data_IF_076157377427
#
_entry.id   IF_076157377427
#
_cell.length_a   1.000
_cell.length_b   1.000
_cell.length_c   1.000
_cell.angle_alpha   90.00
_cell.angle_beta   90.00
_cell.angle_gamma   90.00
#
_symmetry.space_group_name_H-M   'P 1'
#
loop_
_entity.id
_entity.type
_entity.pdbx_description
1 polymer ?
#
# COMPACT_ATOMS: atom_id res chain seq x y z
N UNK A 1 -4.55 14.04 6.02
CA UNK A 1 -3.62 14.89 6.63
C UNK A 1 -2.92 14.80 8.33
N UNK A 2 -2.34 14.75 8.57
CA UNK A 2 -1.66 14.54 9.98
C UNK A 2 -1.77 13.21 10.56
N UNK A 3 -2.22 12.45 10.07
CA UNK A 3 -2.37 10.90 10.08
C UNK A 3 -1.38 10.26 9.44
N UNK A 4 -0.81 9.11 10.48
CA UNK A 4 0.39 8.83 9.90
C UNK A 4 -0.02 6.83 10.16
N UNK A 5 0.27 6.22 8.55
CA UNK A 5 -0.27 5.34 8.29
C UNK A 5 1.09 3.87 8.69
N UNK A 6 0.49 2.71 9.53
CA UNK A 6 1.73 2.12 9.81
C UNK A 6 1.51 0.76 9.67
N UNK A 7 2.50 0.20 9.09
CA UNK A 7 2.42 -1.65 8.87
C UNK A 7 2.75 -2.26 10.29
N UNK A 8 2.34 -3.62 10.62
CA UNK A 8 3.15 -4.55 11.22
C UNK A 8 4.16 -4.88 10.97
N UNK A 9 4.66 -6.72 11.75
CA UNK A 9 6.02 -6.91 11.71
C UNK A 9 5.58 -8.10 10.18
N UNK A 10 6.55 -8.10 9.42
CA UNK A 10 6.10 -9.01 8.15
C UNK A 10 5.94 -10.52 8.03
N UNK A 11 5.68 -10.80 9.43
CA UNK A 11 5.78 -12.10 9.57
C UNK A 11 4.51 -13.07 9.44
N UNK A 12 3.74 -11.84 10.05
CA UNK A 12 2.08 -12.26 9.88
C UNK A 12 1.50 -12.93 8.40
N UNK A 13 0.33 -13.41 8.44
CA UNK A 13 -0.52 -13.13 7.42
C UNK A 13 -1.96 -12.48 7.42
N UNK A 14 -1.73 -11.93 8.89
CA UNK A 14 -3.11 -11.18 9.33
C UNK A 14 -2.95 -9.66 10.28
N UNK A 15 -1.64 -9.19 8.99
CA UNK A 15 -1.23 -8.20 9.81
C UNK A 15 -2.25 -7.12 9.23
N UNK A 16 -2.12 -5.87 10.32
CA UNK A 16 -2.79 -4.31 10.04
C UNK A 16 -2.33 -3.38 9.51
N UNK A 17 -3.01 -2.55 9.05
CA UNK A 17 -2.62 -1.36 8.82
C UNK A 17 -2.97 -0.11 9.79
N UNK A 18 -2.62 0.73 10.33
CA UNK A 18 -2.67 1.48 11.54
C UNK A 18 -2.86 2.64 11.17
N UNK A 19 -3.61 3.38 11.43
CA UNK A 19 -3.56 4.61 11.42
C UNK A 19 -3.33 5.64 12.63
N UNK A 20 -2.39 6.55 12.99
CA UNK A 20 -2.32 7.19 13.86
C UNK A 20 -2.65 8.77 13.98
N UNK A 21 -3.53 9.17 14.65
CA UNK A 21 -4.24 11.08 14.22
C UNK A 21 -3.16 11.51 15.39
N UNK A 22 -3.33 13.45 15.02
CA UNK A 22 -2.52 13.89 15.30
C UNK A 22 -2.26 13.83 16.97
N UNK A 23 -3.52 13.60 17.48
CA UNK A 23 -3.65 13.19 19.17
C UNK A 23 -3.06 11.84 19.58
N UNK A 24 -1.91 11.37 18.71
CA UNK A 24 -1.48 10.24 19.01
C UNK A 24 -2.44 8.33 19.07
N UNK A 25 -3.89 9.04 18.92
CA UNK A 25 -4.76 8.00 18.64
C UNK A 25 -4.44 6.85 17.72
N UNK A 26 -4.41 5.56 18.06
CA UNK A 26 -4.31 4.90 17.04
C UNK A 26 -5.64 3.68 16.91
N UNK A 27 -5.76 3.56 15.39
CA UNK A 27 -6.33 2.53 15.04
C UNK A 27 -6.28 2.16 13.51
N UNK A 28 -7.05 0.66 13.43
CA UNK A 28 -7.13 -0.06 12.57
C UNK A 28 -7.75 0.85 11.03
N UNK A 29 -7.17 0.71 10.30
CA UNK A 29 -7.48 1.58 9.15
C UNK A 29 -8.23 0.01 8.43
N UNK A 30 -7.38 -0.92 7.94
CA UNK A 30 -7.71 -2.49 7.53
C UNK A 30 -7.08 -3.43 8.11
N UNK A 31 -7.43 -4.50 8.00
CA UNK A 31 -6.81 -5.79 8.42
C UNK A 31 -7.37 -6.97 7.57
N UNK A 32 -6.36 -7.75 7.51
CA UNK A 32 -6.17 -9.04 6.89
C UNK A 32 -5.35 -9.30 5.41
N UNK A 33 -4.27 -8.34 5.82
CA UNK A 33 -3.46 -8.19 4.85
C UNK A 33 -1.72 -9.14 5.12
N UNK A 34 -1.38 -9.57 4.31
CA UNK A 34 -0.22 -10.98 4.67
C UNK A 34 1.46 -9.95 4.18
N UNK A 35 2.56 -9.96 4.69
CA UNK A 35 3.25 -9.29 4.85
C UNK A 35 3.12 -8.06 4.13
N UNK A 36 2.29 -7.03 4.74
CA UNK A 36 2.42 -6.02 4.09
C UNK A 36 3.43 -4.42 4.12
N UNK A 37 4.28 -4.25 2.92
CA UNK A 37 5.47 -3.37 3.24
C UNK A 37 5.20 -2.37 2.81
N UNK A 38 6.03 -1.80 1.64
CA UNK A 38 5.68 -0.35 1.22
C UNK A 38 4.16 0.39 1.07
N UNK A 39 3.86 1.35 1.16
CA UNK A 39 2.75 1.89 1.25
C UNK A 39 2.78 3.51 0.17
N UNK A 40 1.56 3.86 -0.20
CA UNK A 40 1.84 5.23 -1.15
C UNK A 40 -0.18 5.58 -1.05
N UNK A 41 -0.56 6.72 -1.23
CA UNK A 41 -1.54 7.27 -1.55
C UNK A 41 -1.59 7.61 -3.11
N UNK A 42 -2.75 7.75 -3.48
CA UNK A 42 -3.18 8.07 -4.43
C UNK A 42 -3.52 9.61 -4.18
N UNK A 43 -3.76 10.57 -4.98
CA UNK A 43 -4.79 11.70 -5.29
C UNK A 43 -6.06 11.49 -4.78
N UNK A 44 -6.79 10.59 -4.86
CA UNK A 44 -8.34 10.13 -4.36
C UNK A 44 -8.16 9.58 -2.86
N UNK A 45 -6.93 9.43 -2.09
CA UNK A 45 -7.45 9.49 -1.25
C UNK A 45 -7.29 8.03 -1.19
N UNK A 46 -6.84 7.21 -2.23
CA UNK A 46 -6.95 5.40 -1.90
C UNK A 46 -5.46 5.14 -1.28
N UNK A 47 -5.68 3.87 -0.29
CA UNK A 47 -4.24 3.62 -0.40
C UNK A 47 -4.24 2.32 -1.02
N UNK A 48 -2.19 2.34 -1.43
CA UNK A 48 -1.68 0.93 -2.06
C UNK A 48 -0.56 0.44 -1.21
N UNK A 49 -0.57 -0.85 -1.02
CA UNK A 49 0.19 -1.52 -0.11
C UNK A 49 0.54 -2.63 -1.36
N UNK A 50 2.08 -2.89 -1.01
CA UNK A 50 2.70 -4.04 -1.28
C UNK A 50 2.41 -5.05 -0.65
N UNK A 51 1.38 -6.09 -0.33
CA UNK A 51 0.78 -7.22 0.17
C UNK A 51 0.40 -8.18 -0.14
N UNK A 52 0.23 -8.82 0.42
CA UNK A 52 -0.85 -10.40 0.02
C UNK A 52 -2.49 -9.90 0.61
N UNK A 53 -3.24 -9.91 -0.58
CA UNK A 53 -4.89 -10.13 0.48
C UNK A 53 -5.30 -11.56 -0.51
N UNK A 54 -6.46 -12.63 0.39
CA UNK A 54 -6.18 -13.26 0.12
C UNK A 54 -5.35 -14.56 -0.29
N UNK A 55 -3.91 -14.70 -0.10
CA UNK A 55 -3.34 -15.42 -0.49
C UNK A 55 -3.01 -14.95 -2.28
N UNK A 56 -3.44 -13.84 -2.63
CA UNK A 56 -2.28 -13.49 -3.81
C UNK A 56 -1.72 -12.02 -3.33
N UNK A 57 -0.55 -12.15 -3.81
CA UNK A 57 0.49 -11.09 -3.83
C UNK A 57 0.52 -10.23 -4.77
N UNK A 58 0.28 -9.19 -4.39
CA UNK A 58 0.54 -7.77 -5.59
C UNK A 58 0.44 -6.44 -4.66
N UNK A 59 0.17 -5.59 -5.63
CA UNK A 59 -0.13 -4.30 -4.88
C UNK A 59 -1.62 -4.26 -5.01
N UNK A 60 -1.82 -3.82 -2.92
CA UNK A 60 -3.22 -4.34 -3.02
C UNK A 60 -4.00 -2.36 -2.58
N UNK A 61 -4.96 -1.93 -3.42
CA UNK A 61 -6.10 -0.88 -3.25
C UNK A 61 -7.03 -1.14 -2.67
N UNK A 62 -6.66 -0.19 -1.49
CA UNK A 62 -7.72 0.29 -0.02
C UNK A 62 -8.62 1.51 -0.07
N UNK A 63 -9.70 1.29 -0.37
CA UNK A 63 -10.32 2.68 -0.57
C UNK A 63 -10.78 3.50 0.72
N UNK A 64 -11.20 4.26 0.37
CA UNK A 64 -11.64 5.18 2.00
C UNK A 64 -12.77 4.57 2.17
N UNK A 65 -13.48 3.55 1.94
CA UNK A 65 -14.50 2.94 2.34
C UNK A 65 -13.92 1.86 3.08
N UNK A 66 -12.84 1.45 2.97
CA UNK A 66 -12.22 0.19 3.44
C UNK A 66 -12.20 -1.18 2.95
N UNK A 67 -12.37 -1.21 1.48
CA UNK A 67 -12.60 -1.99 0.46
C UNK A 67 -11.30 -2.22 0.06
N UNK A 68 -10.47 -3.40 -0.19
CA UNK A 68 -9.52 -3.49 -0.82
C UNK A 68 -9.78 -5.02 -1.55
N UNK A 69 -8.69 -4.45 -2.74
CA UNK A 69 -8.62 -5.33 -3.85
C UNK A 69 -7.34 -5.23 -4.49
N UNK A 70 -6.57 -6.51 -5.02
CA UNK A 70 -5.53 -6.21 -6.32
C UNK A 70 -5.40 -5.98 -7.24
N UNK A 71 -4.70 -4.49 -7.27
CA UNK A 71 -4.95 -4.13 -9.12
C UNK A 71 -3.40 -4.36 -9.54
N UNK A 72 -2.31 -4.60 -9.00
CA UNK A 72 -1.38 -5.42 -10.00
C UNK A 72 -0.72 -6.51 -9.14
N UNK A 73 -0.66 -7.85 -9.59
CA UNK A 73 -0.33 -9.13 -9.14
C UNK A 73 1.25 -9.33 -9.41
N UNK A 74 2.01 -9.35 -8.27
CA UNK A 74 3.59 -9.98 -8.82
C UNK A 74 4.19 -10.70 -7.42
N UNK A 75 4.91 -11.71 -7.59
CA UNK A 75 5.18 -12.53 -6.59
C UNK A 75 6.76 -11.86 -6.05
N UNK A 76 6.63 -11.48 -5.24
CA UNK A 76 7.91 -10.68 -4.15
C UNK A 76 7.88 -9.05 -4.42
N UNK A 77 6.86 -8.70 -5.05
CA UNK A 77 7.06 -7.11 -4.83
C UNK A 77 6.62 -6.56 -3.49
N UNK A 78 7.87 -6.01 -2.91
CA UNK A 78 8.18 -5.41 -1.51
C UNK A 78 7.89 -4.47 -1.46
N UNK A 79 7.79 -2.77 -2.56
CA UNK A 79 7.76 -1.92 -2.43
C UNK A 79 7.10 -1.27 -3.68
N UNK A 80 6.34 0.27 -3.72
CA UNK A 80 6.31 1.07 -4.48
C UNK A 80 6.47 2.18 -4.34
N UNK A 81 6.54 3.25 -5.26
CA UNK A 81 6.08 4.31 -5.04
C UNK A 81 5.57 5.22 -6.69
N UNK A 82 4.62 6.14 -6.52
CA UNK A 82 4.06 6.64 -7.64
C UNK A 82 4.72 7.76 -8.24
N UNK A 83 5.13 7.84 -9.55
CA UNK A 83 5.69 8.56 -10.45
C UNK A 83 5.18 9.79 -10.95
N UNK A 84 5.51 10.73 -11.73
CA UNK A 84 4.82 11.33 -12.56
C UNK A 84 4.33 10.97 -13.82
N UNK A 85 2.92 11.09 -14.41
CA UNK A 85 2.25 10.95 -15.61
C UNK A 85 1.81 9.07 -15.68
N UNK A 86 1.32 9.16 -14.14
CA UNK A 86 0.59 7.68 -14.37
C UNK A 86 1.36 6.72 -13.79
N UNK A 87 2.52 6.80 -13.66
CA UNK A 87 3.03 5.58 -13.85
C UNK A 87 4.02 5.17 -12.10
N UNK A 88 4.13 3.98 -12.07
CA UNK A 88 4.81 3.65 -11.03
C UNK A 88 6.26 2.89 -10.90
N UNK A 89 6.72 2.88 -9.62
CA UNK A 89 8.00 2.15 -9.96
C UNK A 89 8.02 0.97 -8.70
N UNK A 90 8.14 -0.31 -9.62
CA UNK A 90 7.65 -1.59 -8.09
C UNK A 90 8.94 -2.17 -8.30
N UNK A 91 9.00 -2.12 -6.95
CA UNK A 91 10.35 -3.28 -5.95
C UNK A 91 10.10 -4.20 -6.01
N UNK A 92 11.27 -5.53 -6.19
CA UNK A 92 11.02 -6.79 -5.72
C UNK A 92 12.50 -6.83 -5.02
N UNK A 93 12.90 -7.79 -4.55
CA UNK A 93 13.73 -8.22 -3.95
C UNK A 93 15.62 -8.23 -4.76
N UNK A 94 14.94 -8.56 -5.76
CA UNK A 94 15.94 -8.43 -6.93
C UNK A 94 15.82 -7.01 -8.45
N UNK A 95 15.15 -6.26 -8.54
CA UNK A 95 14.28 -5.86 -9.64
C UNK A 95 13.63 -4.73 -9.20
N UNK A 96 13.71 -3.45 -9.93
CA UNK A 96 12.84 -2.44 -10.25
C UNK A 96 12.31 -2.73 -11.22
N UNK A 97 10.72 -2.10 -11.24
CA UNK A 97 10.15 -1.83 -12.60
C UNK A 97 9.37 -0.96 -12.68
N UNK A 98 8.78 -0.63 -13.29
CA UNK A 98 8.59 0.29 -14.12
C UNK A 98 7.34 0.89 -14.78
N UNK A 99 6.38 0.62 -14.44
CA UNK A 99 4.52 0.41 -15.16
C UNK A 99 4.01 1.81 -15.18
N UNK A 100 2.82 1.74 -15.98
CA UNK A 100 2.05 2.65 -16.34
C UNK A 100 0.97 2.23 -15.62
N UNK A 101 0.72 2.51 -14.70
CA UNK A 101 -1.11 2.32 -13.53
C UNK A 101 -1.78 3.21 -13.74
N UNK A 102 -1.48 4.49 -14.47
CA UNK A 102 -2.74 5.30 -14.45
C UNK A 102 -3.11 5.87 -13.09
N UNK A 103 -2.66 5.67 -12.62
CA UNK A 103 -2.78 6.43 -11.15
C UNK A 103 -1.75 7.33 -10.89
N UNK A 104 -2.38 8.79 -10.37
CA UNK A 104 -2.15 9.90 -10.05
C UNK A 104 -1.54 9.47 -8.73
N UNK A 105 -0.57 9.95 -8.26
CA UNK A 105 0.28 9.42 -6.52
C UNK A 105 0.38 10.97 -5.69
N UNK A 106 -0.35 10.86 -4.68
CA UNK A 106 0.46 12.12 -3.46
C UNK A 106 1.27 12.22 -3.38
N UNK A 107 1.54 13.77 -3.44
CA UNK A 107 3.39 14.07 -3.24
C UNK A 107 3.64 13.46 -1.64
N UNK A 108 4.75 14.05 -1.95
CA UNK A 108 5.06 13.13 -0.12
C UNK A 108 5.08 14.57 0.98
N UNK A 109 5.46 15.76 0.08
CA UNK A 109 5.47 17.20 1.02
C UNK A 109 4.35 17.78 0.94
#
# INVERSE_FOLDING_TARGET
>A
EGVLFVTGPTTSSNQAVWAIDRDGRTSVYYQGLGRAQGMAFDVDGNLYVAASLHGERGIVRITPEREASVVASGNNLVGLAFLEDGCAALATRDALYHVALDIEGRPLV
#
